data_IF_083687327148
#
_entry.id   IF_083687327148
#
_cell.length_a   1.000
_cell.length_b   1.000
_cell.length_c   1.000
_cell.angle_alpha   90.00
_cell.angle_beta   90.00
_cell.angle_gamma   90.00
#
_symmetry.space_group_name_H-M   'P 1'
#
loop_
_entity.id
_entity.type
_entity.pdbx_description
1 polymer ?
#
# COMPACT_ATOMS: atom_id res chain seq x y z
N UNK A 1 12.96 15.94 -5.22
CA UNK A 1 11.76 16.64 -4.61
C UNK A 1 10.68 15.97 -5.00
N UNK A 2 10.60 14.85 -5.01
CA UNK A 2 8.72 14.21 -5.57
C UNK A 2 8.88 13.47 -4.34
N UNK A 3 7.82 14.02 -4.02
CA UNK A 3 7.06 14.41 -2.57
C UNK A 3 7.02 12.35 -1.82
N UNK A 4 7.99 12.26 -0.69
CA UNK A 4 7.51 10.73 -0.20
C UNK A 4 6.14 10.63 0.20
N UNK A 5 5.46 10.22 -0.70
CA UNK A 5 3.89 10.19 -0.11
C UNK A 5 4.24 8.59 0.31
N UNK A 6 3.51 8.08 1.26
CA UNK A 6 3.62 6.27 2.28
C UNK A 6 3.19 5.60 1.18
N UNK A 7 3.51 4.91 0.46
CA UNK A 7 3.07 3.60 -0.08
C UNK A 7 1.42 2.88 0.19
N UNK A 8 1.58 2.40 1.40
CA UNK A 8 0.49 2.39 2.44
C UNK A 8 -0.52 2.68 2.59
N UNK A 9 -0.83 3.96 2.34
CA UNK A 9 -1.57 4.87 2.27
C UNK A 9 -2.44 5.10 0.81
N UNK A 10 -1.77 4.85 -0.39
CA UNK A 10 -2.33 4.69 -1.30
C UNK A 10 -3.19 3.21 -1.93
N UNK A 11 -3.03 2.50 -0.82
CA UNK A 11 -3.76 0.82 -1.30
C UNK A 11 -4.71 1.26 -0.14
N UNK A 12 -4.84 1.78 1.47
CA UNK A 12 -5.78 1.95 2.29
C UNK A 12 -6.53 2.76 1.57
N UNK A 13 -6.40 4.12 1.36
CA UNK A 13 -7.81 5.40 1.38
C UNK A 13 -8.12 4.28 -0.25
N UNK A 14 -7.42 4.31 -1.38
CA UNK A 14 -8.12 3.56 -2.48
C UNK A 14 -9.06 2.44 -2.26
N UNK A 15 -8.76 1.36 -1.18
CA UNK A 15 -9.86 0.40 -0.66
C UNK A 15 -10.65 0.90 -0.75
N UNK A 16 -11.06 2.43 0.27
CA UNK A 16 -12.37 3.44 0.31
C UNK A 16 -12.77 3.90 -0.59
N UNK A 17 -12.37 3.71 -1.81
CA UNK A 17 -13.09 3.84 -3.18
C UNK A 17 -13.72 3.19 -3.89
N UNK A 18 -13.52 1.78 -3.57
CA UNK A 18 -13.52 0.17 -4.25
C UNK A 18 -15.65 -0.14 -4.25
N UNK A 19 -15.88 0.02 -2.62
CA UNK A 19 -17.01 0.21 -2.86
C UNK A 19 -18.35 1.15 -3.85
N UNK A 20 -17.65 2.07 -4.23
CA UNK A 20 -18.55 3.01 -4.90
C UNK A 20 -18.12 2.91 -6.86
N UNK A 21 -17.19 2.02 -6.51
CA UNK A 21 -17.10 1.43 -8.10
C UNK A 21 -17.90 -0.08 -8.46
N UNK A 22 -18.72 -0.22 -9.53
CA UNK A 22 -19.57 -1.39 -10.20
C UNK A 22 -18.64 -1.94 -11.11
N UNK A 23 -19.18 -3.40 -11.03
CA UNK A 23 -18.74 -3.97 -12.47
C UNK A 23 -16.78 -3.94 -13.04
N UNK A 24 -16.52 -3.69 -14.33
CA UNK A 24 -15.26 -3.67 -14.81
C UNK A 24 -14.64 -2.63 -14.34
N UNK A 25 -15.34 -1.55 -14.04
CA UNK A 25 -14.37 -0.64 -13.61
C UNK A 25 -13.65 -0.56 -12.52
N UNK A 26 -14.47 -1.44 -11.32
CA UNK A 26 -13.67 -1.76 -9.77
C UNK A 26 -12.64 -2.71 -10.45
N UNK A 27 -13.16 -3.60 -11.29
CA UNK A 27 -12.17 -5.02 -11.29
C UNK A 27 -10.71 -4.19 -11.86
N UNK A 28 -10.64 -3.53 -12.52
CA UNK A 28 -9.79 -2.56 -13.61
C UNK A 28 -8.71 -2.15 -11.96
N UNK A 29 -9.79 -1.02 -11.59
CA UNK A 29 -9.28 -0.26 -10.83
C UNK A 29 -8.26 -0.89 -8.81
N UNK A 30 -8.91 -2.07 -9.05
CA UNK A 30 -8.34 -3.05 -7.84
C UNK A 30 -6.70 -3.56 -8.49
N UNK A 31 -6.59 -3.64 -9.78
CA UNK A 31 -5.76 -4.28 -10.48
C UNK A 31 -4.71 -3.27 -10.69
N UNK A 32 -4.82 -1.44 -11.23
CA UNK A 32 -4.51 -0.76 -11.07
C UNK A 32 -3.38 0.06 -9.55
N UNK A 33 -4.45 -0.64 -8.81
CA UNK A 33 -3.88 -0.41 -7.32
C UNK A 33 -2.35 -0.51 -6.96
N UNK A 34 -2.42 -1.88 -6.62
CA UNK A 34 -1.15 -2.43 -6.69
C UNK A 34 0.05 -2.03 -7.85
N UNK A 35 -0.37 -1.74 -8.98
CA UNK A 35 0.77 -1.40 -10.26
C UNK A 35 0.85 0.13 -9.94
N UNK A 36 -0.34 0.91 -9.17
CA UNK A 36 0.63 2.30 -8.77
C UNK A 36 1.11 2.22 -7.50
N UNK A 37 1.14 1.72 -6.48
CA UNK A 37 1.73 1.18 -5.82
C UNK A 37 3.04 1.05 -5.70
N UNK A 38 3.53 -0.24 -6.74
CA UNK A 38 4.56 -0.72 -6.91
C UNK A 38 5.75 0.70 -7.85
N UNK A 39 4.99 1.42 -8.79
CA UNK A 39 5.45 2.20 -9.39
C UNK A 39 6.22 3.33 -8.21
N UNK A 40 5.48 3.72 -6.93
CA UNK A 40 5.43 4.58 -6.23
C UNK A 40 7.12 4.32 -5.08
N UNK A 41 6.75 3.07 -4.85
CA UNK A 41 8.41 2.08 -4.30
C UNK A 41 9.33 2.00 -5.40
N UNK A 42 9.32 2.05 -6.28
CA UNK A 42 10.43 2.16 -7.43
C UNK A 42 10.77 3.29 -7.11
N UNK A 43 10.24 4.49 -7.23
CA UNK A 43 10.48 6.21 -7.35
C UNK A 43 10.89 6.43 -5.92
N UNK A 44 10.91 5.81 -4.89
CA UNK A 44 11.04 6.10 -3.16
C UNK A 44 12.51 6.38 -3.19
N UNK A 45 13.05 7.56 -2.85
CA UNK A 45 14.66 7.36 -2.45
C UNK A 45 14.55 7.04 -1.32
N UNK A 46 15.96 6.35 -0.80
CA UNK A 46 16.02 5.26 0.42
C UNK A 46 16.18 6.75 1.75
N UNK A 47 15.64 6.18 2.78
CA UNK A 47 15.74 7.72 3.66
C UNK A 47 14.40 7.21 5.28
N UNK A 48 14.46 7.78 6.09
CA UNK A 48 13.23 8.28 6.61
C UNK A 48 12.71 9.36 6.31
N UNK A 49 11.31 9.59 6.43
CA UNK A 49 10.64 10.51 6.06
C UNK A 49 9.27 10.02 6.83
N UNK A 50 8.49 11.08 7.24
CA UNK A 50 6.79 10.82 7.73
C UNK A 50 7.55 10.92 9.72
N UNK A 51 7.74 11.68 9.98
CA UNK A 51 7.73 11.45 11.25
C UNK A 51 6.39 11.95 12.44
N UNK A 52 6.04 11.45 13.02
CA UNK A 52 4.73 11.85 13.82
C UNK A 52 5.46 11.77 15.39
N UNK A 53 4.83 12.91 15.93
CA UNK A 53 5.57 13.68 17.54
C UNK A 53 4.16 12.30 18.29
N UNK A 54 3.81 11.35 19.07
CA UNK A 54 3.02 10.49 19.50
C UNK A 54 3.62 10.43 21.11
N UNK A 55 2.97 11.05 22.35
CA UNK A 55 3.40 10.80 23.51
C UNK A 55 5.04 10.93 23.84
N UNK A 56 5.58 12.02 23.24
CA UNK A 56 6.67 12.20 23.74
C UNK A 56 7.93 11.07 23.14
N UNK A 57 7.55 10.34 22.00
CA UNK A 57 7.59 9.70 20.53
C UNK A 57 7.85 9.69 19.69
N UNK A 58 9.22 9.98 18.76
CA UNK A 58 9.22 10.76 17.61
C UNK A 58 8.93 8.83 16.43
N UNK A 59 7.92 9.26 16.17
CA UNK A 59 6.76 7.42 15.13
C UNK A 59 7.61 7.91 13.51
N UNK A 60 8.27 7.32 13.47
CA UNK A 60 8.87 7.11 12.05
C UNK A 60 7.91 6.20 10.95
N UNK A 61 6.77 7.34 10.53
CA UNK A 61 5.85 6.23 9.85
C UNK A 61 6.44 6.14 8.23
N UNK A 62 7.45 6.53 7.31
CA UNK A 62 7.82 5.85 6.25
C UNK A 62 9.51 6.14 6.63
N UNK A 63 9.94 4.62 6.52
CA UNK A 63 11.37 4.61 6.58
C UNK A 63 11.42 3.39 5.20
N UNK A 64 12.38 3.84 4.24
CA UNK A 64 13.03 3.11 2.98
C UNK A 64 14.00 2.80 3.49
N UNK A 65 14.21 1.68 3.50
CA UNK A 65 15.92 0.95 2.80
C UNK A 65 15.94 -0.34 1.77
N UNK A 66 16.58 -0.65 1.61
CA UNK A 66 16.98 -1.97 0.52
C UNK A 66 15.54 -2.89 1.15
N UNK A 67 15.95 -3.43 1.98
CA UNK A 67 15.37 -4.65 2.93
C UNK A 67 13.65 -4.18 2.19
N UNK A 68 13.20 -3.18 2.63
CA UNK A 68 11.93 -2.76 2.77
C UNK A 68 11.51 -2.74 1.35
N UNK A 69 12.36 -2.24 0.59
CA UNK A 69 12.04 -2.10 -0.92
C UNK A 69 11.82 -3.32 -1.35
N UNK A 70 12.51 -4.26 -1.35
CA UNK A 70 12.35 -6.02 -1.77
C UNK A 70 10.95 -6.28 -1.40
N UNK A 71 10.60 -6.25 0.14
CA UNK A 71 9.07 -6.91 0.75
C UNK A 71 8.56 -5.41 -0.22
N UNK A 72 8.27 -4.62 -0.12
CA UNK A 72 7.39 -3.42 -1.17
C UNK A 72 7.02 -4.41 -1.84
N UNK A 73 7.88 -4.89 -3.12
CA UNK A 73 7.84 -5.19 -4.45
C UNK A 73 7.32 -6.75 -4.58
N UNK A 74 7.92 -7.34 -3.51
CA UNK A 74 6.98 -8.96 -3.34
C UNK A 74 5.23 -8.66 -3.26
N UNK A 75 5.54 -7.74 -2.09
CA UNK A 75 3.74 -7.99 -1.80
C UNK A 75 2.85 -7.09 -2.68
N UNK A 76 3.54 -5.69 -3.71
CA UNK A 76 3.08 -5.31 -4.56
C UNK A 76 2.58 -6.21 -5.80
N UNK A 77 3.46 -6.80 -6.37
CA UNK A 77 3.39 -7.85 -7.24
C UNK A 77 2.05 -9.39 -6.86
N UNK A 78 2.69 -9.03 -5.73
CA UNK A 78 1.74 -10.61 -5.04
C UNK A 78 0.23 -10.13 -5.48
N UNK A 79 0.18 -9.24 -4.82
CA UNK A 79 -1.28 -8.04 -4.70
C UNK A 79 -1.80 -7.97 -6.07
N UNK A 80 -0.83 -7.39 -6.84
CA UNK A 80 -1.38 -7.52 -8.78
C UNK A 80 -1.62 -8.70 -9.28
N UNK A 81 -0.92 -9.48 -8.94
CA UNK A 81 -1.42 -10.90 -9.17
C UNK A 81 -3.07 -11.43 -8.65
N UNK A 82 -3.13 -11.46 -7.65
CA UNK A 82 -4.10 -11.89 -6.59
C UNK A 82 -5.22 -11.07 -7.52
N UNK A 83 -4.92 -9.85 -7.58
CA UNK A 83 -6.54 -9.12 -7.76
C UNK A 83 -6.79 -9.71 -9.71
N UNK A 84 -5.70 -9.55 -10.06
CA UNK A 84 -6.06 -10.09 -11.72
C UNK A 84 -6.60 -11.44 -12.04
N UNK A 85 -6.06 -12.20 -10.58
CA UNK A 85 -6.80 -13.78 -10.77
C UNK A 85 -8.05 -13.39 -10.32
N UNK A 86 -8.49 -12.38 -9.27
CA UNK A 86 -9.82 -11.68 -8.72
C UNK A 86 -10.89 -11.02 -9.53
N UNK A 87 -10.45 -11.18 -11.02
CA UNK A 87 -10.99 -10.38 -11.46
C UNK A 87 -12.28 -10.40 -12.16
N UNK A 88 -12.51 -11.38 -12.18
CA UNK A 88 -14.31 -12.39 -11.83
C UNK A 88 -15.18 -11.98 -10.61
N UNK A 89 -14.26 -11.92 -9.46
CA UNK A 89 -15.28 -11.75 -8.47
C UNK A 89 -15.68 -10.36 -8.17
N UNK A 90 -17.41 -11.00 -7.81
CA UNK A 90 -18.40 -9.32 -7.49
C UNK A 90 -18.25 -9.18 -6.04
N UNK A 91 -18.07 -9.78 -5.06
CA UNK A 91 -18.13 -9.24 -4.04
C UNK A 91 -16.88 -7.94 -3.56
N UNK A 92 -17.28 -6.61 -3.65
CA UNK A 92 -16.75 -5.59 -3.13
C UNK A 92 -16.18 -5.49 -1.80
N UNK A 93 -16.72 -6.36 -0.83
CA UNK A 93 -16.22 -5.94 0.41
C UNK A 93 -14.69 -6.97 0.84
N UNK A 94 -14.84 -8.25 -0.50
CA UNK A 94 -13.87 -9.16 -0.20
C UNK A 94 -12.64 -8.27 -1.21
N UNK A 95 -12.84 -7.46 -1.60
CA UNK A 95 -11.95 -6.51 -2.44
C UNK A 95 -11.29 -5.42 -1.68
N UNK A 96 -12.10 -4.63 -0.74
CA UNK A 96 -12.01 -3.86 -0.14
C UNK A 96 -11.13 -4.18 1.21
N UNK A 97 -11.48 -5.72 1.95
CA UNK A 97 -10.88 -6.27 2.59
C UNK A 97 -9.59 -6.43 2.33
N UNK A 98 -9.38 -7.54 1.14
CA UNK A 98 -8.04 -7.70 0.48
C UNK A 98 -7.11 -6.69 0.29
N UNK A 99 -7.36 -5.14 0.11
CA UNK A 99 -6.44 -3.85 -0.62
C UNK A 99 -6.35 -3.18 0.90
N UNK A 100 -6.76 -3.69 1.69
CA UNK A 100 -7.12 -2.91 3.17
C UNK A 100 -5.00 -3.69 3.84
N UNK A 101 -5.80 -5.15 4.04
CA UNK A 101 -4.82 -6.27 4.48
C UNK A 101 -3.69 -6.28 3.88
N UNK A 102 -3.48 -5.88 2.57
CA UNK A 102 -1.97 -5.68 1.93
C UNK A 102 -1.55 -3.93 2.09
N UNK A 103 -2.20 -3.38 2.30
CA UNK A 103 -2.06 -2.19 2.68
C UNK A 103 -1.80 -1.70 4.03
N UNK A 104 -2.23 -2.62 5.04
CA UNK A 104 -1.53 -2.91 5.77
C UNK A 104 -0.04 -3.41 5.95
N UNK A 105 -0.14 -4.58 5.37
CA UNK A 105 1.22 -5.14 5.44
C UNK A 105 2.29 -4.67 5.00
N UNK A 106 1.99 -3.75 3.51
CA UNK A 106 3.08 -2.60 3.59
C UNK A 106 3.46 -1.28 4.11
N UNK A 107 2.87 -1.03 5.49
CA UNK A 107 2.43 -0.25 6.30
C UNK A 107 3.95 -0.21 7.34
N UNK A 108 3.53 -1.86 7.81
CA UNK A 108 4.61 -2.52 8.61
C UNK A 108 5.75 -3.07 7.95
N UNK A 109 6.15 -3.12 6.36
CA UNK A 109 7.47 -2.83 5.83
C UNK A 109 8.13 -1.64 6.22
N UNK A 110 7.31 -0.55 5.67
CA UNK A 110 7.80 0.53 5.93
C UNK A 110 7.97 1.74 7.29
N UNK A 111 7.99 0.94 8.14
CA UNK A 111 7.53 1.24 9.61
C UNK A 111 9.05 1.63 9.57
N UNK A 112 9.51 2.10 10.88
CA UNK A 112 10.63 2.53 10.92
C UNK A 112 11.21 2.62 12.46
N UNK A 113 9.80 2.30 13.52
CA UNK A 113 10.17 1.93 15.03
C UNK A 113 9.11 0.70 15.36
N UNK A 114 9.07 0.17 16.72
CA UNK A 114 8.18 -0.85 17.05
C UNK A 114 6.86 -0.33 17.23
N UNK A 115 6.65 0.67 17.44
CA UNK A 115 5.20 1.65 17.24
C UNK A 115 4.20 1.65 16.47
N UNK A 116 5.33 2.05 15.47
CA UNK A 116 4.36 2.33 14.05
C UNK A 116 4.23 0.60 13.21
N UNK A 117 4.98 -0.41 14.19
CA UNK A 117 5.10 -1.44 13.27
C UNK A 117 3.51 -2.07 13.38
#
# INVERSE_FOLDING_TARGET
MTGSFPPPLIMILGALLVPFLKGKTRNWYTILLPAVTFCLIWQLDTGSSWHLHFFDHELTLLRVDKLSKVFGYIFTLNAFAAFVYAFYLKDSSQHVAAIIYIGSSLGVVFAGDLISL
#
